data_IF_989890790941
#
_entry.id   IF_989890790941
#
_cell.length_a   1.000
_cell.length_b   1.000
_cell.length_c   1.000
_cell.angle_alpha   90.00
_cell.angle_beta   90.00
_cell.angle_gamma   90.00
#
_symmetry.space_group_name_H-M   'P 1'
#
loop_
_entity.id
_entity.type
_entity.pdbx_description
1 polymer ?
#
# COMPACT_ATOMS: atom_id res chain seq x y z
N UNK A 1 10.29 9.81 9.00
CA UNK A 1 11.56 9.18 8.45
C UNK A 1 11.27 8.76 6.70
N UNK A 2 12.15 8.52 6.20
CA UNK A 2 12.22 8.85 4.65
C UNK A 2 12.86 7.18 4.46
N UNK A 3 11.97 6.12 3.68
CA UNK A 3 12.18 4.73 3.70
C UNK A 3 11.78 4.37 2.13
N UNK A 4 12.21 3.32 1.61
CA UNK A 4 11.75 2.44 1.13
C UNK A 4 10.64 1.37 1.36
N UNK A 5 9.47 1.37 0.84
CA UNK A 5 8.82 0.52 1.70
C UNK A 5 7.75 -0.33 0.43
N UNK A 6 7.35 -1.45 0.60
CA UNK A 6 7.06 -2.69 -0.29
C UNK A 6 5.03 -1.94 0.26
N UNK A 7 4.46 -1.11 -0.69
CA UNK A 7 3.32 -0.60 -0.60
C UNK A 7 2.51 -1.52 -1.47
N UNK A 8 0.88 -1.60 -1.20
CA UNK A 8 -0.14 -1.75 -1.73
C UNK A 8 -0.73 -0.71 -2.57
N UNK A 9 -0.78 -0.32 -3.70
CA UNK A 9 -1.21 1.03 -3.83
C UNK A 9 -2.76 0.34 -4.93
N UNK A 10 -3.39 1.64 -4.62
CA UNK A 10 -5.02 0.99 -4.87
C UNK A 10 -5.52 2.48 -5.63
N UNK A 11 -5.77 2.08 -6.98
CA UNK A 11 -6.24 3.06 -7.28
C UNK A 11 -7.98 3.29 -8.24
N UNK A 12 -8.45 4.17 -8.45
CA UNK A 12 -9.37 4.18 -9.14
C UNK A 12 -9.46 5.20 -10.37
N UNK A 13 -9.26 4.45 -11.63
CA UNK A 13 -9.19 5.41 -12.66
C UNK A 13 -7.44 5.54 -13.05
N UNK A 14 -6.87 6.83 -12.89
CA UNK A 14 -5.37 7.54 -12.81
C UNK A 14 -5.28 7.69 -11.51
N UNK A 15 -6.07 7.53 -10.62
CA UNK A 15 -6.08 8.24 -9.24
C UNK A 15 -5.75 7.64 -8.29
N UNK A 16 -4.55 7.65 -7.74
CA UNK A 16 -4.48 6.71 -6.35
C UNK A 16 -5.20 7.27 -5.18
N UNK A 17 -6.04 6.24 -4.16
CA UNK A 17 -6.67 6.66 -3.48
C UNK A 17 -6.35 6.25 -2.16
N UNK A 18 -5.53 5.02 -2.35
CA UNK A 18 -4.90 4.47 -0.93
C UNK A 18 -3.78 4.04 -0.95
N UNK A 19 -2.63 3.55 -0.07
CA UNK A 19 -1.63 3.29 -0.16
C UNK A 19 -1.65 2.72 1.27
N UNK A 20 -1.00 1.24 1.32
CA UNK A 20 -0.46 0.64 2.94
C UNK A 20 0.54 0.19 2.80
N UNK A 21 1.62 -0.03 3.92
CA UNK A 21 2.53 -0.39 3.62
C UNK A 21 3.00 -1.75 4.00
N UNK A 22 3.18 -3.10 4.00
CA UNK A 22 3.84 -4.21 4.23
C UNK A 22 5.27 -4.55 4.29
N UNK A 23 6.05 -5.18 4.88
CA UNK A 23 7.36 -5.64 5.43
C UNK A 23 7.76 -6.82 4.38
N UNK A 24 6.89 -6.98 3.66
CA UNK A 24 7.91 -7.99 2.48
C UNK A 24 6.61 -7.49 1.23
N UNK A 25 7.30 -8.25 -0.05
CA UNK A 25 6.17 -8.59 -1.55
C UNK A 25 5.63 -9.37 -1.26
N UNK A 26 5.69 -10.20 -0.53
CA UNK A 26 4.71 -11.46 -0.22
C UNK A 26 3.74 -11.43 0.71
N UNK A 27 3.63 -10.49 1.71
CA UNK A 27 3.01 -10.10 2.43
C UNK A 27 2.13 -9.34 1.48
N UNK A 28 2.26 -8.08 0.77
CA UNK A 28 1.91 -7.82 -0.32
C UNK A 28 1.05 -7.90 -1.10
N UNK A 29 1.49 -9.14 -1.64
CA UNK A 29 0.58 -9.67 -2.88
C UNK A 29 -0.30 -10.48 -2.08
N UNK A 30 -0.48 -11.57 -0.73
CA UNK A 30 -1.29 -11.85 -0.39
C UNK A 30 -2.94 -11.18 0.05
N UNK A 31 -2.18 -9.60 0.81
CA UNK A 31 -3.11 -8.80 0.84
C UNK A 31 -3.85 -8.38 -0.27
N UNK A 32 -3.24 -8.13 -1.32
CA UNK A 32 -4.06 -7.97 -2.73
C UNK A 32 -5.06 -8.71 -3.50
N UNK A 33 -4.45 -10.42 -3.27
CA UNK A 33 -5.03 -10.97 -3.80
C UNK A 33 -6.32 -11.15 -3.11
N UNK A 34 -6.54 -11.12 -1.20
CA UNK A 34 -7.28 -11.08 -1.29
C UNK A 34 -8.66 -10.14 -1.24
N UNK A 35 -8.11 -8.96 -1.39
CA UNK A 35 -8.55 -7.57 -1.38
C UNK A 35 -9.14 -7.94 -2.80
N UNK A 36 -9.14 -8.75 -4.15
CA UNK A 36 -9.30 -8.46 -5.12
C UNK A 36 -10.46 -9.39 -5.03
N UNK A 37 -10.44 -10.31 -4.53
CA UNK A 37 -11.50 -11.59 -4.24
C UNK A 37 -12.81 -11.01 -3.84
N UNK A 38 -12.12 -10.19 -2.58
CA UNK A 38 -13.71 -9.30 -1.91
C UNK A 38 -14.18 -8.30 -3.29
N UNK A 39 -13.40 -7.50 -3.93
CA UNK A 39 -13.95 -6.65 -4.21
C UNK A 39 -14.43 -7.34 -6.06
N UNK A 40 -13.76 -8.61 -6.43
CA UNK A 40 -14.53 -8.61 -7.74
C UNK A 40 -13.73 -8.20 -8.88
N UNK A 41 -14.28 -8.57 -10.14
CA UNK A 41 -13.54 -8.02 -11.13
C UNK A 41 -14.04 -6.57 -11.80
N UNK A 42 -14.72 -5.65 -11.16
CA UNK A 42 -15.14 -4.40 -10.83
C UNK A 42 -14.65 -3.66 -9.92
N UNK A 43 -14.07 -4.01 -9.19
CA UNK A 43 -12.94 -3.26 -7.73
C UNK A 43 -11.97 -2.54 -8.13
N UNK A 44 -11.35 -1.79 -7.52
CA UNK A 44 -10.32 -0.97 -8.03
C UNK A 44 -8.56 -1.70 -8.31
N UNK A 45 -8.08 -1.11 -9.13
CA UNK A 45 -7.30 -1.57 -9.62
C UNK A 45 -5.63 -1.60 -8.23
N UNK A 46 -5.34 -2.53 -7.78
CA UNK A 46 -4.03 -2.79 -6.88
C UNK A 46 -2.76 -2.93 -7.53
N UNK A 47 -1.81 -2.43 -7.13
CA UNK A 47 -0.37 -2.78 -7.26
C UNK A 47 0.60 -2.55 -5.97
N UNK A 48 1.27 -3.97 -5.91
CA UNK A 48 2.67 -4.15 -5.01
C UNK A 48 3.55 -3.50 -5.61
N UNK A 49 4.46 -2.54 -4.84
CA UNK A 49 5.71 -2.34 -5.61
C UNK A 49 6.39 -1.31 -4.66
N UNK A 50 7.47 -2.19 -4.40
CA UNK A 50 8.71 -1.00 -3.19
C UNK A 50 8.47 1.10 -3.56
N UNK A 51 8.41 1.50 -2.51
CA UNK A 51 7.94 3.23 -3.22
C UNK A 51 8.72 3.68 -1.93
N UNK A 52 9.45 4.71 -2.44
CA UNK A 52 10.25 5.63 -1.27
C UNK A 52 9.20 6.92 -0.91
N UNK A 53 8.63 6.51 0.34
CA UNK A 53 8.29 7.27 1.24
C UNK A 53 8.47 7.66 2.69
N UNK A 54 7.28 9.15 3.07
CA UNK A 54 7.83 9.24 4.23
C UNK A 54 6.78 8.69 5.27
N UNK A 55 7.35 8.13 6.23
CA UNK A 55 6.75 6.82 7.40
C UNK A 55 6.81 7.14 8.45
N UNK A 56 5.82 6.94 9.52
CA UNK A 56 5.51 7.20 10.73
C UNK A 56 5.13 5.87 11.65
N UNK A 57 5.99 6.37 12.82
CA UNK A 57 4.93 4.99 13.36
C UNK A 57 4.23 5.22 14.71
N UNK A 58 2.99 4.95 14.87
CA UNK A 58 1.88 6.11 15.72
C UNK A 58 1.60 4.82 16.67
N UNK A 59 1.56 5.69 17.78
CA UNK A 59 1.62 5.33 19.14
C UNK A 59 0.09 4.65 19.40
N UNK A 60 -0.84 5.29 18.46
CA UNK A 60 -1.94 4.59 18.91
C UNK A 60 -2.47 3.20 18.40
N UNK A 61 -1.67 2.43 17.59
CA UNK A 61 -1.73 1.55 16.99
C UNK A 61 -0.66 0.62 16.79
N UNK A 62 0.62 1.25 17.15
CA UNK A 62 2.02 0.63 16.99
C UNK A 62 2.01 0.37 15.08
N UNK A 63 1.06 0.76 14.19
CA UNK A 63 1.74 0.34 13.13
C UNK A 63 2.49 1.54 12.30
N UNK A 64 3.51 0.99 11.46
CA UNK A 64 3.54 2.01 10.43
C UNK A 64 3.25 2.47 9.09
N UNK A 65 2.98 3.91 9.16
CA UNK A 65 2.12 4.43 8.41
C UNK A 65 2.60 5.62 7.38
N UNK A 66 2.35 5.54 6.16
CA UNK A 66 2.98 6.05 5.10
C UNK A 66 2.18 7.53 5.24
N UNK A 67 2.81 8.33 5.34
CA UNK A 67 2.72 9.53 5.25
C UNK A 67 2.69 10.55 3.91
N UNK A 68 2.88 10.14 2.75
CA UNK A 68 3.84 10.72 1.91
C UNK A 68 4.41 9.89 0.80
N UNK A 69 3.87 9.39 -0.46
CA UNK A 69 4.86 9.15 -0.97
C UNK A 69 5.48 9.58 -1.98
N UNK A 70 6.96 9.87 -1.99
CA UNK A 70 7.57 10.80 -2.23
C UNK A 70 7.99 10.62 -3.65
N UNK A 71 8.30 8.81 -4.33
CA UNK A 71 9.02 8.67 -5.32
C UNK A 71 8.15 7.22 -5.17
N UNK A 72 7.92 6.62 -6.49
CA UNK A 72 7.36 5.21 -7.06
C UNK A 72 8.16 4.56 -7.95
#
# INVERSE_FOLDING_TARGET
MVEIVIALLMFIGVDLKEHVPYNSIGDCLKAKRLSERSSGPDGPRMECRPVKAKTEIWKEDGKKHILKIIED
#
